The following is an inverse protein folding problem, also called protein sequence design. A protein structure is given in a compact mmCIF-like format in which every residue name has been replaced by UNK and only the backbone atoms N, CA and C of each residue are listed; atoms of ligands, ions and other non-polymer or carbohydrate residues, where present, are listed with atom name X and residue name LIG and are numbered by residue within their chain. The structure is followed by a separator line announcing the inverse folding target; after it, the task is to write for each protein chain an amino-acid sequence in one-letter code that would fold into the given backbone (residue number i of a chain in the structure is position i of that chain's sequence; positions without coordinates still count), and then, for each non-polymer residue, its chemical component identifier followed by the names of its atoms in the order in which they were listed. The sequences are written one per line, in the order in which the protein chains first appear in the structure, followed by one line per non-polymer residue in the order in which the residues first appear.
data_IF_775393485135
#
_entry.id   IF_775393485135
#
_cell.length_a   1.000
_cell.length_b   1.000
_cell.length_c   1.000
_cell.angle_alpha   90.00
_cell.angle_beta   90.00
_cell.angle_gamma   90.00
#
_symmetry.space_group_name_H-M   'P 1'
#
loop_
_entity.id
_entity.type
_entity.pdbx_description
1 polymer ?
#
# COMPACT_ATOMS: atom_id res chain seq x y z
N UNK A 1 -8.17 -20.09 -22.98
CA UNK A 1 -9.11 -19.86 -24.60
C UNK A 1 -9.38 -18.52 -24.95
N UNK A 2 -10.13 -18.01 -24.24
CA UNK A 2 -11.04 -16.45 -24.38
C UNK A 2 -9.86 -15.10 -24.98
N UNK A 3 -8.55 -15.16 -24.67
CA UNK A 3 -7.47 -14.48 -24.81
C UNK A 3 -6.54 -14.61 -26.12
N UNK A 4 -6.82 -15.94 -26.58
CA UNK A 4 -5.64 -16.39 -27.70
C UNK A 4 -7.20 -16.70 -28.79
N UNK A 5 -8.03 -15.83 -28.85
CA UNK A 5 -8.87 -16.09 -30.04
C UNK A 5 -10.44 -17.34 -29.44
N UNK A 6 -11.40 -17.16 -29.97
CA UNK A 6 -12.56 -17.74 -29.91
C UNK A 6 -12.60 -19.07 -30.38
N UNK A 7 -13.38 -20.36 -29.89
CA UNK A 7 -13.43 -21.45 -30.54
C UNK A 7 -12.17 -22.56 -30.84
N UNK A 8 -11.63 -22.57 -29.80
CA UNK A 8 -10.52 -23.57 -29.25
C UNK A 8 -10.98 -24.35 -28.19
N UNK A 9 -10.46 -25.54 -28.71
CA UNK A 9 -10.09 -26.94 -26.85
C UNK A 9 -8.61 -26.24 -26.62
N UNK A 10 -8.15 -25.90 -25.11
CA UNK A 10 -6.99 -26.41 -25.36
C UNK A 10 -7.41 -27.60 -23.99
N UNK A 11 -6.41 -28.00 -24.33
CA UNK A 11 -6.07 -29.36 -23.07
C UNK A 11 -4.62 -29.17 -22.36
N UNK A 12 -5.07 -29.46 -21.56
CA UNK A 12 -4.47 -29.35 -19.96
C UNK A 12 -3.10 -30.08 -19.91
N UNK A 13 -1.96 -29.04 -20.42
CA UNK A 13 -0.59 -30.19 -20.13
C UNK A 13 -0.06 -29.81 -18.37
N UNK A 14 0.55 -30.32 -17.58
CA UNK A 14 1.26 -30.03 -16.69
C UNK A 14 2.47 -28.91 -16.78
N UNK A 15 2.86 -29.26 -17.95
CA UNK A 15 3.98 -27.90 -18.47
C UNK A 15 3.55 -26.92 -19.42
N UNK A 16 2.54 -26.64 -18.95
CA UNK A 16 1.76 -25.51 -20.18
C UNK A 16 2.16 -24.48 -18.90
N UNK A 17 3.31 -23.61 -19.30
CA UNK A 17 3.75 -22.80 -18.07
C UNK A 17 2.69 -21.31 -18.35
N UNK A 18 1.79 -21.32 -19.06
CA UNK A 18 0.94 -20.17 -18.88
C UNK A 18 -0.41 -20.52 -18.00
N UNK A 19 -0.61 -21.84 -18.24
CA UNK A 19 -1.76 -22.19 -16.90
C UNK A 19 -0.98 -22.66 -15.69
N UNK A 20 0.06 -22.74 -15.18
CA UNK A 20 0.66 -22.81 -14.17
C UNK A 20 0.80 -21.62 -13.59
N UNK A 21 1.01 -20.65 -14.43
CA UNK A 21 1.18 -19.12 -13.74
C UNK A 21 -0.05 -18.74 -13.20
N UNK A 22 -1.15 -19.22 -14.30
CA UNK A 22 -2.69 -18.69 -13.63
C UNK A 22 -3.14 -19.27 -12.57
N UNK A 23 -2.53 -20.34 -12.37
CA UNK A 23 -2.76 -20.94 -11.68
C UNK A 23 -2.25 -20.52 -10.17
N UNK A 24 -1.51 -20.06 -10.27
CA UNK A 24 -0.42 -19.74 -9.07
C UNK A 24 -0.57 -17.97 -9.06
N UNK A 25 -1.41 -17.67 -9.81
CA UNK A 25 -2.10 -16.52 -9.81
C UNK A 25 -3.46 -16.21 -9.10
N UNK A 26 -4.08 -17.38 -8.82
CA UNK A 26 -4.96 -17.62 -8.53
C UNK A 26 -5.40 -18.10 -7.12
N UNK A 27 -4.36 -18.92 -6.59
CA UNK A 27 -4.05 -18.91 -5.16
C UNK A 27 -3.53 -17.65 -4.67
N UNK A 28 -3.10 -16.67 -5.32
CA UNK A 28 -2.16 -15.43 -4.62
C UNK A 28 -3.55 -14.43 -4.58
N UNK A 29 -4.45 -14.69 -5.10
CA UNK A 29 -5.98 -14.05 -4.26
C UNK A 29 -6.69 -14.32 -3.54
N UNK A 30 -6.75 -15.52 -3.77
CA UNK A 30 -7.21 -16.46 -2.22
C UNK A 30 -6.08 -15.89 -0.93
N UNK A 31 -5.02 -15.73 -1.34
CA UNK A 31 -4.06 -15.90 -0.20
C UNK A 31 -4.33 -14.55 0.25
N UNK A 32 -4.30 -13.69 -0.65
CA UNK A 32 -4.55 -12.09 -0.40
C UNK A 32 -5.50 -11.74 0.44
N UNK A 33 -6.84 -12.15 -0.07
CA UNK A 33 -8.16 -11.74 0.82
C UNK A 33 -8.26 -12.61 2.11
N UNK A 34 -7.82 -13.58 2.05
CA UNK A 34 -7.23 -14.30 3.53
C UNK A 34 -6.23 -13.35 4.75
N UNK A 35 -5.67 -13.29 3.84
CA UNK A 35 -4.55 -12.27 4.36
C UNK A 35 -4.88 -10.54 5.37
N UNK A 36 -5.44 -10.06 4.28
CA UNK A 36 -6.75 -8.77 4.59
C UNK A 36 -7.79 -9.49 5.68
N UNK A 37 -8.73 -10.45 5.22
CA UNK A 37 -9.15 -10.72 6.45
C UNK A 37 -9.07 -10.85 8.18
N UNK A 38 -7.89 -12.10 7.96
CA UNK A 38 -6.98 -12.43 9.39
C UNK A 38 -6.41 -11.54 9.69
N UNK A 39 -6.32 -9.97 9.29
CA UNK A 39 -5.39 -8.87 9.34
C UNK A 39 -3.75 -9.56 9.33
N UNK A 40 -3.21 -10.68 8.73
CA UNK A 40 -2.18 -11.50 8.24
C UNK A 40 -1.11 -9.90 7.43
N UNK A 41 -1.19 -8.62 7.10
CA UNK A 41 -0.33 -7.93 7.07
C UNK A 41 0.11 -7.64 7.58
N UNK A 42 1.76 -6.73 7.65
CA UNK A 42 2.16 -5.50 9.01
C UNK A 42 3.26 -4.65 8.33
N UNK A 43 3.41 -3.65 9.01
CA UNK A 43 4.15 -2.62 8.33
C UNK A 43 5.45 -2.53 9.38
N UNK A 44 6.85 -2.40 8.32
CA UNK A 44 8.15 -2.36 8.91
C UNK A 44 8.51 -0.68 8.71
N UNK A 45 8.94 -0.27 10.01
CA UNK A 45 9.48 0.98 9.44
C UNK A 45 10.47 0.68 9.25
N UNK A 46 11.44 1.80 8.00
CA UNK A 46 12.47 2.11 7.92
C UNK A 46 13.04 3.17 7.67
N UNK A 47 13.90 3.51 8.64
CA UNK A 47 14.01 4.98 9.66
C UNK A 47 14.67 5.31 8.16
N UNK A 48 14.54 6.91 8.13
CA UNK A 48 15.67 7.36 6.64
C UNK A 48 16.12 8.67 7.67
N UNK A 49 17.62 8.67 7.68
CA UNK A 49 18.39 9.18 8.12
C UNK A 49 18.85 10.64 7.17
N UNK A 50 18.84 11.85 7.70
CA UNK A 50 19.91 12.93 7.01
C UNK A 50 21.50 12.92 6.92
N UNK A 51 22.19 12.65 6.12
CA UNK A 51 23.18 12.60 5.44
C UNK A 51 24.53 13.80 6.24
N UNK A 52 23.43 14.93 6.34
CA UNK A 52 24.87 15.93 6.41
C UNK A 52 23.69 17.12 8.04
N UNK A 53 24.73 16.76 8.31
CA UNK A 53 24.51 17.83 9.51
C UNK A 53 23.85 16.88 11.10
N UNK A 54 23.77 17.66 12.06
CA UNK A 54 23.59 17.21 13.50
C UNK A 54 21.97 16.92 13.29
N UNK A 55 21.84 16.38 13.50
CA UNK A 55 19.99 15.80 13.36
C UNK A 55 19.07 15.99 13.88
N UNK A 56 18.31 17.42 13.52
CA UNK A 56 17.40 18.49 13.92
C UNK A 56 16.23 18.03 13.16
N UNK A 57 15.35 17.39 14.48
CA UNK A 57 14.21 17.14 14.35
C UNK A 57 14.17 15.78 14.93
N UNK A 58 12.71 15.29 14.33
CA UNK A 58 12.05 13.98 14.95
C UNK A 58 12.54 12.88 13.65
N UNK A 59 11.81 11.66 14.01
CA UNK A 59 12.04 10.79 13.15
C UNK A 59 11.56 10.86 11.98
N UNK A 60 12.31 10.18 10.63
CA UNK A 60 11.57 9.75 9.52
C UNK A 60 11.48 8.82 9.17
N UNK A 61 10.64 7.93 8.85
CA UNK A 61 10.65 6.54 8.19
C UNK A 61 9.46 6.51 7.21
N UNK A 62 9.75 5.35 6.30
CA UNK A 62 8.85 5.07 5.35
C UNK A 62 8.80 3.52 5.41
N UNK A 63 7.02 3.06 5.68
CA UNK A 63 5.82 2.10 6.07
C UNK A 63 6.36 1.05 4.80
N UNK A 64 7.18 0.00 5.46
CA UNK A 64 7.54 -0.85 3.89
C UNK A 64 6.11 -2.42 4.11
N UNK A 65 5.17 -2.79 3.89
CA UNK A 65 4.53 -3.47 3.95
C UNK A 65 4.70 -4.99 3.59
N UNK A 66 4.51 -6.25 4.52
CA UNK A 66 4.76 -7.33 4.50
C UNK A 66 3.66 -8.00 4.48
N UNK A 67 3.79 -9.42 4.24
CA UNK A 67 2.48 -10.13 4.73
C UNK A 67 2.97 -11.12 5.34
N UNK A 68 2.49 -11.92 6.48
CA UNK A 68 2.35 -12.90 7.07
C UNK A 68 1.94 -14.37 5.99
N UNK A 69 2.76 -15.45 5.77
CA UNK A 69 2.08 -16.57 5.31
C UNK A 69 1.22 -17.38 6.88
N UNK A 70 0.53 -18.58 6.27
CA UNK A 70 -0.10 -18.98 7.37
C UNK A 70 0.46 -19.68 8.67
N UNK A 71 2.12 -19.67 8.25
CA UNK A 71 2.73 -20.47 9.65
C UNK A 71 3.26 -19.59 9.81
N UNK A 72 3.13 -17.87 9.89
CA UNK A 72 3.98 -16.87 10.47
C UNK A 72 5.04 -16.30 9.54
N UNK A 73 5.72 -17.22 8.74
CA UNK A 73 6.48 -16.47 8.09
C UNK A 73 6.61 -14.91 6.79
N UNK A 74 7.60 -14.15 7.19
CA UNK A 74 7.10 -13.45 6.08
C UNK A 74 7.21 -13.54 4.71
N UNK A 75 6.41 -13.01 3.95
CA UNK A 75 6.13 -12.73 2.66
C UNK A 75 6.60 -11.95 1.76
N UNK A 76 7.36 -11.10 0.90
CA UNK A 76 8.38 -10.28 0.54
C UNK A 76 7.51 -9.42 -0.48
N UNK A 77 7.64 -8.38 -0.56
CA UNK A 77 6.37 -7.38 -1.12
C UNK A 77 6.48 -8.26 -2.89
N UNK A 78 7.15 -8.56 -3.81
CA UNK A 78 7.54 -8.70 -4.90
C UNK A 78 6.74 -10.06 -5.35
N UNK A 79 6.79 -10.78 -3.84
CA UNK A 79 6.31 -12.00 -4.45
C UNK A 79 4.88 -11.82 -4.33
N UNK A 80 3.77 -10.82 -3.77
CA UNK A 80 2.63 -10.66 -3.86
C UNK A 80 1.97 -9.57 -4.57
N UNK A 81 2.80 -8.33 -4.44
CA UNK A 81 2.42 -7.04 -4.88
C UNK A 81 2.05 -7.49 -6.35
N UNK A 82 2.60 -7.80 -7.60
CA UNK A 82 2.13 -8.10 -8.69
C UNK A 82 0.91 -8.85 -9.05
N UNK A 83 0.45 -9.52 -8.50
CA UNK A 83 -0.27 -9.80 -8.20
C UNK A 83 -2.21 -9.23 -7.90
N UNK A 84 -1.57 -8.44 -6.41
CA UNK A 84 -2.88 -7.55 -6.07
C UNK A 84 -3.03 -6.45 -6.63
N UNK A 85 -1.79 -5.73 -7.93
CA UNK A 85 -2.16 -5.38 -8.92
C UNK A 85 -2.94 -5.92 -9.97
N UNK A 86 -2.51 -6.75 -10.25
CA UNK A 86 -2.86 -7.56 -11.51
C UNK A 86 -4.79 -7.90 -11.53
N UNK A 87 -4.72 -7.85 -10.24
CA UNK A 87 -6.26 -8.40 -9.64
C UNK A 87 -7.05 -7.29 -8.77
N UNK A 88 -6.53 -5.78 -8.87
CA UNK A 88 -7.13 -4.89 -8.39
C UNK A 88 -7.29 -4.78 -7.17
N UNK A 89 -6.93 -5.56 -6.17
CA UNK A 89 -6.71 -5.91 -4.92
C UNK A 89 -5.74 -4.25 -3.83
N UNK A 90 -4.58 -4.27 -5.03
CA UNK A 90 -4.01 -3.04 -4.23
C UNK A 90 -5.03 -2.02 -3.58
N UNK A 91 -6.11 -1.57 -3.61
CA UNK A 91 -6.96 -0.49 -2.91
C UNK A 91 -7.10 -0.92 -1.88
N UNK A 92 -7.55 -2.26 -1.18
CA UNK A 92 -7.75 -2.90 0.13
C UNK A 92 -6.41 -2.85 0.86
N UNK A 93 -5.19 -3.40 -0.03
CA UNK A 93 -4.15 -3.38 0.71
C UNK A 93 -3.63 -1.59 0.89
N UNK A 94 -3.65 -1.04 0.45
CA UNK A 94 -3.75 0.60 0.28
C UNK A 94 -4.22 1.15 2.23
N UNK A 95 -5.63 0.71 1.74
CA UNK A 95 -6.81 1.23 2.55
C UNK A 95 -5.95 0.54 4.26
N UNK A 96 -5.86 -0.47 4.11
CA UNK A 96 -5.31 -1.16 5.19
C UNK A 96 -4.15 -1.17 5.93
N UNK A 97 -2.90 -0.70 5.23
CA UNK A 97 -1.62 0.20 5.37
C UNK A 97 -2.04 1.17 6.07
N UNK A 98 -3.04 2.07 5.10
CA UNK A 98 -2.82 3.60 5.94
C UNK A 98 -3.80 3.73 7.20
N UNK A 99 -4.68 2.80 7.49
CA UNK A 99 -5.90 2.46 8.45
C UNK A 99 -4.44 1.96 9.89
N UNK A 100 -3.19 1.30 9.24
CA UNK A 100 -2.91 0.86 10.19
C UNK A 100 -1.63 1.44 10.73
N UNK A 101 -1.01 2.72 10.06
CA UNK A 101 -0.24 3.48 10.04
C UNK A 101 -0.46 4.67 11.03
N UNK A 102 -1.80 5.36 10.25
CA UNK A 102 -2.40 6.24 11.68
C UNK A 102 -3.00 5.54 12.67
N UNK A 103 -3.14 4.22 13.05
CA UNK A 103 -3.99 3.52 14.32
C UNK A 103 -2.99 3.94 15.30
N UNK A 104 -1.22 3.47 14.20
CA UNK A 104 0.14 2.86 15.24
C UNK A 104 0.52 4.81 15.19
N UNK A 105 0.78 5.30 14.61
CA UNK A 105 1.35 6.84 15.12
C UNK A 105 0.06 7.14 16.06
N UNK A 106 -1.18 7.39 15.98
CA UNK A 106 -1.91 7.93 16.91
C UNK A 106 -1.76 7.00 18.62
N UNK A 107 -1.54 6.17 18.76
CA UNK A 107 -1.09 5.29 20.03
C UNK A 107 0.74 5.82 20.07
N UNK A 108 1.42 5.88 19.53
CA UNK A 108 2.98 6.26 19.67
C UNK A 108 2.13 7.93 20.27
N UNK A 109 1.65 8.74 19.68
CA UNK A 109 1.56 9.91 20.03
C UNK A 109 0.16 10.13 21.45
N UNK A 110 -0.13 9.42 21.93
CA UNK A 110 -0.56 9.04 23.06
C UNK A 110 0.28 8.99 24.12
N UNK A 111 1.65 8.35 24.05
CA UNK A 111 3.01 8.80 25.28
C UNK A 111 3.12 9.63 25.81
N UNK A 112 3.87 10.04 26.85
CA UNK A 112 4.61 10.96 27.43
C UNK A 112 5.25 11.53 26.72
N UNK A 113 5.25 12.82 26.46
CA UNK A 113 6.65 13.14 25.57
C UNK A 113 6.37 13.62 23.91
N UNK A 114 7.06 14.35 23.43
CA UNK A 114 7.20 14.47 22.07
C UNK A 114 7.06 13.40 21.05
N UNK A 115 6.54 13.35 19.85
CA UNK A 115 5.98 12.28 19.03
C UNK A 115 7.42 12.08 18.48
N UNK A 116 7.57 10.55 18.84
CA UNK A 116 8.71 9.74 17.95
C UNK A 116 9.14 10.15 16.34
N UNK A 117 8.10 10.16 16.01
CA UNK A 117 7.67 10.11 14.02
C UNK A 117 7.46 11.89 14.15
N UNK A 118 8.25 11.99 13.30
CA UNK A 118 8.10 13.42 12.75
C UNK A 118 6.82 13.39 11.32
N UNK A 119 7.39 12.67 10.50
CA UNK A 119 7.42 12.23 8.87
C UNK A 119 7.26 10.50 9.10
N UNK A 120 6.08 10.18 8.45
CA UNK A 120 5.93 9.09 7.87
C UNK A 120 5.59 8.63 6.27
N UNK A 121 6.47 8.31 5.87
CA UNK A 121 6.43 7.59 3.82
C UNK A 121 5.29 6.51 3.84
N UNK A 122 4.09 6.31 2.85
CA UNK A 122 3.45 5.34 2.83
C UNK A 122 3.15 5.38 1.99
N UNK A 123 3.67 4.32 0.75
CA UNK A 123 3.44 3.86 -0.38
C UNK A 123 1.60 3.55 -0.47
N UNK A 124 1.57 4.41 -2.22
CA UNK A 124 0.30 4.37 -2.63
C UNK A 124 0.56 3.86 -4.18
N UNK A 125 -0.34 2.82 -4.42
CA UNK A 125 -0.27 2.28 -5.67
C UNK A 125 -1.47 3.14 -6.67
N UNK A 126 -0.91 2.59 -7.58
CA UNK A 126 -1.88 3.78 -9.11
C UNK A 126 -3.17 3.14 -9.10
N UNK A 127 -3.73 1.87 -8.63
CA UNK A 127 -5.37 1.70 -8.35
C UNK A 127 -5.88 2.77 -7.45
N UNK A 128 -5.27 3.11 -6.46
CA UNK A 128 -5.86 3.64 -5.20
C UNK A 128 -6.10 5.20 -5.82
N UNK A 129 -4.91 5.91 -6.68
CA UNK A 129 -4.87 7.15 -6.95
C UNK A 129 -6.51 7.20 -7.91
N UNK A 130 -7.11 6.31 -8.88
CA UNK A 130 -8.16 6.16 -9.90
C UNK A 130 -9.38 6.35 -8.69
N UNK A 131 -9.54 6.07 -7.63
CA UNK A 131 -10.65 5.54 -6.24
C UNK A 131 -11.15 6.44 -6.68
N UNK A 132 -11.97 7.16 -7.15
CA UNK A 132 -12.72 8.08 -6.65
C UNK A 132 -13.31 8.13 -5.01
N UNK A 133 -13.17 7.41 -4.29
CA UNK A 133 -13.37 7.23 -2.34
C UNK A 133 -12.19 7.48 -1.73
N UNK A 134 -11.29 7.27 -2.64
CA UNK A 134 -10.00 6.99 -1.86
C UNK A 134 -10.04 8.12 -0.72
N UNK A 135 -9.95 9.62 -0.95
CA UNK A 135 -9.82 10.74 -0.42
C UNK A 135 -10.83 10.93 0.57
N UNK A 136 -11.98 10.52 0.74
CA UNK A 136 -12.88 10.62 1.70
C UNK A 136 -12.47 9.38 2.66
N UNK A 137 -12.40 8.38 2.27
CA UNK A 137 -11.60 7.14 3.17
C UNK A 137 -10.54 7.87 3.96
N UNK A 138 -9.22 8.64 3.22
CA UNK A 138 -8.30 9.02 4.23
C UNK A 138 -8.28 10.07 4.89
N UNK A 139 -9.87 11.06 4.43
CA UNK A 139 -9.91 12.14 5.26
C UNK A 139 -10.36 12.02 7.00
N UNK A 140 -11.71 10.33 6.47
CA UNK A 140 -12.10 9.79 7.32
C UNK A 140 -11.34 9.24 8.60
N UNK A 141 -10.26 8.48 8.04
CA UNK A 141 -8.87 7.83 8.97
C UNK A 141 -8.20 9.02 9.69
N UNK A 142 -8.06 10.00 9.21
CA UNK A 142 -7.16 11.14 9.66
C UNK A 142 -8.20 11.17 10.66
N UNK A 143 -9.30 12.10 10.78
CA UNK A 143 -10.38 12.28 11.41
C UNK A 143 -10.57 11.04 13.15
N UNK A 144 -10.43 9.72 12.39
CA UNK A 144 -10.67 8.43 13.63
C UNK A 144 -9.76 8.65 14.39
N UNK A 145 -8.25 8.78 13.41
CA UNK A 145 -7.02 8.61 14.48
C UNK A 145 -6.38 10.03 15.29
N UNK A 146 -7.19 10.82 14.52
CA UNK A 146 -6.51 12.58 15.31
C UNK A 146 -4.88 12.80 14.80
N UNK A 147 -4.24 12.01 13.73
CA UNK A 147 -3.32 12.41 13.37
C UNK A 147 -2.96 13.72 12.78
N UNK A 148 -1.74 14.07 13.15
CA UNK A 148 -1.58 15.54 12.05
C UNK A 148 -1.12 15.12 10.81
N UNK A 149 -2.33 15.85 9.55
CA UNK A 149 -1.97 15.73 8.15
C UNK A 149 -0.49 15.95 7.72
N UNK A 150 0.22 16.79 8.66
CA UNK A 150 1.68 17.02 8.70
C UNK A 150 2.81 15.88 8.37
N UNK A 151 2.22 14.85 9.77
CA UNK A 151 2.91 13.92 9.81
C UNK A 151 2.59 12.75 8.40
N UNK A 152 2.32 13.35 7.65
CA UNK A 152 2.61 11.93 6.36
C UNK A 152 2.57 12.32 5.08
N UNK A 153 3.94 11.98 4.50
CA UNK A 153 3.83 12.10 3.43
C UNK A 153 3.42 10.47 2.28
N UNK A 154 3.08 11.05 1.44
CA UNK A 154 2.49 9.99 0.68
C UNK A 154 3.59 9.70 -1.12
N UNK A 155 4.00 8.64 -0.98
CA UNK A 155 4.42 8.22 -2.44
C UNK A 155 3.99 7.58 -3.53
N UNK A 156 4.25 8.11 -4.35
CA UNK A 156 3.72 7.61 -5.60
C UNK A 156 4.92 7.36 -6.81
N UNK A 157 4.77 6.15 -7.45
CA UNK A 157 5.40 6.05 -8.09
C UNK A 157 5.73 6.21 -9.37
N UNK A 158 6.47 6.73 -10.04
CA UNK A 158 6.24 7.88 -11.49
C UNK A 158 5.39 6.99 -12.08
N UNK A 159 5.58 5.73 -13.09
CA UNK A 159 4.58 5.24 -13.26
C UNK A 159 3.10 5.44 -12.90
N UNK A 160 3.37 5.08 -12.01
CA UNK A 160 1.74 5.00 -11.58
C UNK A 160 1.32 6.22 -11.98
N UNK A 161 2.01 7.77 -11.50
CA UNK A 161 1.57 8.78 -11.96
C UNK A 161 0.85 8.88 -13.49
N UNK A 162 2.14 8.65 -14.22
CA UNK A 162 1.94 8.92 -15.31
C UNK A 162 0.76 8.40 -16.38
N UNK A 163 0.80 7.29 -15.78
CA UNK A 163 -0.92 6.58 -16.35
C UNK A 163 -2.04 7.07 -16.04
N UNK A 164 -1.92 8.19 -15.45
CA UNK A 164 -3.82 8.51 -14.95
C UNK A 164 -2.54 9.98 -14.22
N UNK A 165 -2.52 11.20 -15.21
CA UNK A 165 -1.60 12.52 -14.46
C UNK A 165 -2.81 13.19 -13.99
N UNK A 166 -3.82 13.18 -14.93
CA UNK A 166 -5.37 14.36 -14.18
C UNK A 166 -5.74 13.91 -12.44
N UNK A 167 -5.87 12.48 -12.44
CA UNK A 167 -6.38 11.95 -11.46
C UNK A 167 -4.99 12.04 -10.30
N UNK A 168 -3.93 11.58 -10.86
CA UNK A 168 -2.81 12.11 -9.61
C UNK A 168 -2.75 13.45 -9.06
N UNK A 169 -2.93 14.67 -9.91
CA UNK A 169 -2.51 15.16 -10.00
C UNK A 169 -3.34 16.09 -8.95
N UNK A 170 -4.64 16.11 -9.33
CA UNK A 170 -6.03 16.02 -8.29
C UNK A 170 -6.07 15.47 -7.01
N UNK A 171 -5.37 14.30 -6.56
CA UNK A 171 -5.75 13.62 -5.45
C UNK A 171 -4.41 14.48 -5.04
N UNK A 172 -3.20 14.76 -5.18
CA UNK A 172 -1.80 15.31 -4.66
C UNK A 172 -2.38 16.45 -4.34
N UNK A 173 -2.90 17.38 -5.14
CA UNK A 173 -3.64 18.90 -4.44
C UNK A 173 -4.63 18.83 -3.49
N UNK A 174 -5.31 17.98 -3.23
CA UNK A 174 -6.57 17.55 -2.36
C UNK A 174 -5.69 16.68 -1.02
N UNK A 175 -4.71 16.64 -1.42
CA UNK A 175 -3.98 16.02 -0.04
C UNK A 175 -3.13 17.15 0.48
N UNK A 176 -2.22 17.69 -0.39
CA UNK A 176 -1.47 18.51 -0.19
C UNK A 176 -2.02 19.91 1.00
N UNK A 177 -3.41 20.31 0.31
CA UNK A 177 -4.19 20.83 0.84
C UNK A 177 -4.86 20.79 2.22
N UNK A 178 -4.84 19.75 2.46
CA UNK A 178 -5.53 18.82 3.75
C UNK A 178 -3.68 18.86 5.05
N UNK A 179 -2.83 19.62 4.70
CA UNK A 179 -1.50 19.46 5.07
C UNK A 179 -0.53 18.22 4.80
N UNK A 180 -0.94 17.27 3.45
CA UNK A 180 0.32 15.85 3.50
C UNK A 180 1.29 16.45 2.88
N UNK A 181 2.47 15.90 2.97
CA UNK A 181 3.70 15.70 1.79
C UNK A 181 3.20 14.78 0.96
N UNK A 182 4.01 14.83 -0.02
CA UNK A 182 4.50 13.94 -1.09
C UNK A 182 6.14 13.85 -2.20
#
# INVERSE_FOLDING_TARGET
AKEKGRNRVQVYHPEDSELTIRQGEMEWIGRLQRALDENRFVLHAQEIFEVAGPRRGGRHCELLIRMLDEDGHLVPPMAFIPAAERYNLMPAVDRWAIRTALATLSRLGSEEGPHPIELCAINLSGASITDERFLDFVREQFTRFAVPYSMICFEITETAAIANLDRAERLMRELKALGCWF
#
